data_IF_580360286162
#
_entry.id   IF_580360286162
#
_cell.length_a   1.000
_cell.length_b   1.000
_cell.length_c   1.000
_cell.angle_alpha   90.00
_cell.angle_beta   90.00
_cell.angle_gamma   90.00
#
_symmetry.space_group_name_H-M   'P 1'
#
loop_
_entity.id
_entity.type
_entity.pdbx_description
1 polymer ?
#
# COMPACT_ATOMS: atom_id res chain seq x y z
N UNK A 1 14.37 -24.06 -8.76
CA UNK A 1 14.47 -22.51 -9.52
C UNK A 1 13.46 -21.48 -8.98
N UNK A 2 13.90 -20.01 -8.88
CA UNK A 2 12.93 -19.09 -8.37
C UNK A 2 12.64 -18.39 -9.29
N UNK A 3 11.55 -17.69 -10.15
CA UNK A 3 10.79 -16.94 -11.02
C UNK A 3 10.67 -15.51 -10.40
N UNK A 4 10.99 -14.82 -11.04
CA UNK A 4 10.89 -13.37 -10.64
C UNK A 4 10.01 -12.46 -11.57
N UNK A 5 9.10 -11.09 -11.10
CA UNK A 5 8.54 -10.80 -12.02
C UNK A 5 6.99 -10.43 -11.79
N UNK A 6 6.25 -12.30 -10.88
CA UNK A 6 5.25 -12.22 -11.04
C UNK A 6 4.29 -10.92 -10.73
N UNK A 7 3.57 -10.74 -10.92
CA UNK A 7 2.38 -9.77 -10.62
C UNK A 7 0.60 -10.42 -10.34
N UNK A 8 0.48 -11.42 -10.71
CA UNK A 8 -0.66 -11.78 -11.18
C UNK A 8 -0.55 -13.49 -10.27
N UNK A 9 -1.71 -13.55 -9.73
CA UNK A 9 -2.51 -15.09 -8.94
C UNK A 9 -2.00 -16.38 -9.37
N UNK A 10 -2.41 -16.11 -11.23
CA UNK A 10 -2.74 -17.30 -12.11
C UNK A 10 -0.99 -17.88 -12.24
N UNK A 11 -0.71 -17.03 -12.68
CA UNK A 11 1.00 -16.73 -12.77
C UNK A 11 1.61 -17.69 -11.03
N UNK A 12 1.67 -17.10 -10.47
CA UNK A 12 1.99 -17.67 -9.22
C UNK A 12 1.53 -19.46 -9.30
N UNK A 13 -0.21 -19.68 -9.58
CA UNK A 13 -0.41 -20.82 -9.24
C UNK A 13 0.36 -21.56 -10.24
N UNK A 14 0.85 -21.11 -11.36
CA UNK A 14 1.59 -21.85 -12.54
C UNK A 14 2.98 -22.19 -12.13
N UNK A 15 3.62 -21.15 -11.32
CA UNK A 15 4.84 -21.65 -10.83
C UNK A 15 4.71 -22.45 -10.24
N UNK A 16 4.12 -22.59 -9.11
CA UNK A 16 3.68 -23.62 -8.12
C UNK A 16 3.36 -25.45 -9.30
N UNK A 17 2.56 -25.72 -10.15
CA UNK A 17 2.77 -26.31 -11.18
C UNK A 17 3.78 -27.13 -12.16
N UNK A 18 4.43 -25.79 -12.11
CA UNK A 18 5.98 -26.20 -13.02
C UNK A 18 7.11 -26.59 -12.14
N UNK A 19 6.66 -26.63 -10.51
CA UNK A 19 8.16 -26.88 -9.66
C UNK A 19 8.62 -25.92 -9.39
N UNK A 20 8.37 -24.80 -9.13
CA UNK A 20 9.53 -23.48 -8.76
C UNK A 20 9.21 -23.72 -7.50
N UNK A 21 10.99 -23.48 -6.95
CA UNK A 21 11.08 -23.61 -5.12
C UNK A 21 10.45 -22.29 -4.72
N UNK A 22 10.51 -20.98 -5.67
CA UNK A 22 10.26 -19.80 -4.88
C UNK A 22 9.29 -18.86 -6.08
N UNK A 23 8.82 -18.28 -5.54
CA UNK A 23 8.67 -16.40 -6.33
C UNK A 23 8.87 -15.12 -5.81
N UNK A 24 9.52 -14.04 -6.78
CA UNK A 24 9.64 -12.69 -6.67
C UNK A 24 8.32 -11.79 -7.17
N UNK A 25 7.69 -11.60 -6.10
CA UNK A 25 6.58 -10.43 -6.24
C UNK A 25 7.09 -9.38 -6.56
N UNK A 26 7.24 -8.61 -8.05
CA UNK A 26 8.09 -7.76 -8.17
C UNK A 26 7.67 -7.18 -9.90
N UNK A 27 7.61 -5.62 -9.52
CA UNK A 27 7.32 -4.92 -11.02
C UNK A 27 8.89 -4.41 -11.56
N UNK A 28 9.62 -5.20 -11.13
CA UNK A 28 11.61 -4.67 -11.28
C UNK A 28 12.21 -3.17 -11.29
N UNK A 29 10.98 -2.72 -9.42
CA UNK A 29 11.39 -1.42 -9.51
C UNK A 29 10.93 -0.21 -10.00
N UNK A 30 10.14 -0.85 -11.26
CA UNK A 30 9.07 0.18 -11.94
C UNK A 30 9.41 0.49 -13.27
N UNK A 31 10.66 -0.59 -13.92
CA UNK A 31 12.06 -0.14 -14.86
C UNK A 31 10.99 -1.53 -15.96
N UNK A 32 10.32 -1.92 -15.75
CA UNK A 32 9.96 -3.03 -17.37
C UNK A 32 8.88 -2.58 -18.14
N UNK A 33 7.32 -2.40 -17.11
CA UNK A 33 5.95 -2.43 -17.96
C UNK A 33 5.61 -0.92 -16.62
N UNK A 34 5.38 -0.40 -17.40
CA UNK A 34 4.31 1.01 -16.36
C UNK A 34 3.36 0.95 -16.31
N UNK A 35 2.80 1.62 -15.48
CA UNK A 35 1.21 1.44 -15.07
C UNK A 35 0.45 0.31 -14.48
N UNK A 36 1.50 -0.55 -14.26
CA UNK A 36 1.32 -1.64 -13.82
C UNK A 36 0.90 -1.80 -12.15
N UNK A 37 0.34 -3.05 -11.71
CA UNK A 37 0.72 -2.51 -10.00
C UNK A 37 1.50 -2.80 -9.35
N UNK A 38 1.72 -2.22 -8.19
CA UNK A 38 3.01 -2.07 -6.95
C UNK A 38 2.97 -3.47 -6.50
N UNK A 39 4.19 -4.11 -6.46
CA UNK A 39 4.23 -5.16 -5.62
C UNK A 39 3.38 -5.39 -4.42
N UNK A 40 3.67 -4.04 -3.71
CA UNK A 40 2.75 -4.12 -2.29
C UNK A 40 1.15 -4.53 -2.48
N UNK A 41 0.63 -3.99 -3.63
CA UNK A 41 -0.66 -4.03 -4.32
C UNK A 41 -0.92 -5.41 -4.91
N UNK A 42 -0.37 -6.02 -5.24
CA UNK A 42 0.04 -7.26 -6.27
C UNK A 42 0.06 -8.93 -4.97
N UNK A 43 1.15 -8.40 -3.98
CA UNK A 43 1.32 -9.44 -3.12
C UNK A 43 0.01 -9.73 -2.36
N UNK A 44 -1.04 -9.56 -1.58
CA UNK A 44 -2.02 -9.91 -1.38
C UNK A 44 -2.51 -11.13 -2.05
N UNK A 45 -2.99 -10.81 -3.17
CA UNK A 45 -3.75 -12.33 -3.89
C UNK A 45 -3.08 -13.21 -4.22
N UNK A 46 -1.77 -12.85 -4.92
CA UNK A 46 -0.42 -13.65 -4.41
C UNK A 46 -0.50 -14.99 -3.31
N UNK A 47 -0.29 -14.17 -2.65
CA UNK A 47 -0.08 -15.02 -0.90
C UNK A 47 -1.63 -15.88 -0.72
N UNK A 48 -2.60 -15.12 -0.90
CA UNK A 48 -3.89 -15.92 -1.17
C UNK A 48 -4.29 -17.08 -1.80
N UNK A 49 -3.35 -17.42 -2.66
CA UNK A 49 -3.49 -18.26 -3.93
C UNK A 49 -2.43 -19.56 -3.58
N UNK A 50 -1.23 -18.91 -3.18
CA UNK A 50 -0.07 -20.10 -3.28
C UNK A 50 0.83 -19.97 -1.77
N UNK A 51 0.46 -19.56 -0.78
CA UNK A 51 1.20 -19.31 0.81
C UNK A 51 1.25 -20.67 1.22
N UNK A 52 2.05 -21.03 1.37
CA UNK A 52 2.16 -22.89 2.35
C UNK A 52 2.87 -23.34 0.93
N UNK A 53 2.55 -22.94 -0.26
CA UNK A 53 3.24 -24.14 -1.36
C UNK A 53 4.43 -23.71 -2.07
N UNK A 54 4.58 -22.63 -1.86
CA UNK A 54 6.14 -22.54 -2.61
C UNK A 54 6.75 -20.88 -1.79
N UNK A 55 7.64 -20.55 -1.73
CA UNK A 55 8.22 -19.45 -0.77
C UNK A 55 8.07 -17.98 -1.47
N UNK A 56 7.72 -17.34 -0.53
CA UNK A 56 7.01 -15.75 -1.73
C UNK A 56 8.06 -15.01 -1.18
N UNK A 57 8.85 -14.09 -2.40
CA UNK A 57 9.65 -13.21 -2.17
C UNK A 57 8.89 -11.94 -2.63
N UNK A 58 9.51 -11.08 -1.77
CA UNK A 58 9.07 -8.94 -2.38
C UNK A 58 10.02 -8.46 -2.51
N UNK A 59 10.18 -7.53 -3.68
CA UNK A 59 10.91 -6.52 -3.93
C UNK A 59 10.07 -5.20 -4.45
N UNK A 60 10.87 -3.96 -5.15
CA UNK A 60 9.95 -2.68 -5.68
C UNK A 60 9.78 -2.27 -4.40
N UNK A 61 10.43 -1.36 -4.07
CA UNK A 61 9.89 -0.30 -3.36
C UNK A 61 10.57 0.25 -1.65
N UNK A 62 10.97 -1.08 -1.11
CA UNK A 62 11.79 -1.56 0.26
C UNK A 62 12.44 -0.36 0.51
N UNK A 63 12.59 0.22 1.75
CA UNK A 63 13.58 1.53 1.83
C UNK A 63 13.97 1.15 3.32
N UNK A 64 13.37 0.60 4.15
CA UNK A 64 13.14 0.69 5.93
C UNK A 64 12.46 -0.64 6.50
N UNK A 65 12.99 -0.57 7.59
CA UNK A 65 12.69 -2.12 8.59
C UNK A 65 11.44 -1.89 8.72
N UNK A 66 10.34 -0.66 8.66
CA UNK A 66 8.49 -1.08 8.29
C UNK A 66 8.02 -1.26 7.30
N UNK A 67 8.43 -1.13 6.54
CA UNK A 67 8.33 -1.70 5.05
C UNK A 67 8.70 -2.56 4.83
N UNK A 68 9.79 -3.73 5.26
CA UNK A 68 10.34 -4.95 5.64
C UNK A 68 8.90 -5.70 6.22
N UNK A 69 8.14 -5.24 7.43
CA UNK A 69 7.30 -5.60 8.33
C UNK A 69 6.24 -5.85 7.43
N UNK A 70 5.61 -4.91 6.91
CA UNK A 70 4.50 -4.58 6.00
C UNK A 70 4.55 -5.60 5.21
N UNK A 71 5.10 -5.85 4.07
CA UNK A 71 5.52 -6.69 3.08
C UNK A 71 5.83 -7.72 3.46
N UNK A 72 5.97 -8.26 4.92
CA UNK A 72 5.77 -9.74 5.74
C UNK A 72 3.99 -9.89 5.86
N UNK A 73 4.18 -8.61 6.83
CA UNK A 73 2.36 -8.95 7.21
C UNK A 73 1.36 -8.79 5.60
N UNK A 74 1.84 -8.35 4.85
CA UNK A 74 0.79 -8.71 3.61
C UNK A 74 0.96 -10.21 2.75
N UNK A 75 1.93 -10.74 3.56
CA UNK A 75 2.30 -12.04 2.98
C UNK A 75 3.13 -12.82 2.07
N UNK A 76 4.52 -11.84 2.20
CA UNK A 76 5.72 -12.57 2.31
C UNK A 76 6.25 -13.18 2.93
N UNK A 77 7.46 -14.19 3.03
CA UNK A 77 8.19 -15.10 3.63
C UNK A 77 9.54 -14.23 4.07
N UNK A 78 9.85 -13.17 2.81
CA UNK A 78 11.49 -12.35 3.24
C UNK A 78 11.23 -11.05 1.89
N UNK A 79 12.55 -10.53 1.82
CA UNK A 79 12.37 -9.15 0.81
C UNK A 79 13.45 -9.15 0.44
N UNK A 80 13.94 -8.35 -0.63
CA UNK A 80 14.88 -8.28 -1.63
C UNK A 80 14.88 -6.71 -1.34
N UNK A 81 16.45 -6.34 -1.22
CA UNK A 81 16.87 -4.72 -1.65
C UNK A 81 17.18 -4.77 -2.91
N UNK A 82 16.95 -3.73 -3.41
CA UNK A 82 17.37 -3.22 -4.78
C UNK A 82 18.49 -1.91 -4.90
N UNK A 83 17.71 -0.49 -4.90
CA UNK A 83 17.89 0.53 -5.03
C UNK A 83 18.52 0.94 -3.45
N UNK A 84 18.34 0.69 -2.59
CA UNK A 84 19.03 0.97 -0.76
C UNK A 84 20.29 0.07 -0.92
N UNK A 85 20.21 -0.64 -0.93
CA UNK A 85 21.54 -1.91 -0.79
C UNK A 85 22.65 -1.00 -2.24
N UNK A 86 22.38 -1.01 -3.11
CA UNK A 86 23.34 -0.08 -4.43
C UNK A 86 23.92 1.15 -3.83
N UNK A 87 23.10 2.79 -3.45
CA UNK A 87 23.33 3.54 -2.78
C UNK A 87 24.06 3.58 -1.44
N UNK A 88 23.62 2.35 -0.76
CA UNK A 88 24.80 2.20 0.58
C UNK A 88 25.77 1.48 0.09
N UNK A 89 25.86 0.91 -0.47
CA UNK A 89 27.02 0.02 -1.49
C UNK A 89 28.08 1.35 -2.19
N UNK A 90 26.91 2.28 -2.72
CA UNK A 90 28.30 3.39 -3.35
C UNK A 90 28.64 4.55 -2.25
N UNK A 91 28.11 4.64 -1.28
CA UNK A 91 28.64 5.31 0.07
C UNK A 91 29.21 5.54 0.32
N UNK A 92 29.73 4.07 0.83
CA UNK A 92 30.73 3.43 1.48
C UNK A 92 31.21 2.29 1.81
N UNK A 93 30.87 1.30 0.26
CA UNK A 93 31.58 -0.18 -0.12
C UNK A 93 30.44 -0.97 1.40
N UNK A 94 31.49 -2.19 1.27
CA UNK A 94 30.77 -2.93 2.32
C UNK A 94 30.21 -2.34 3.54
N UNK A 95 31.10 -1.51 4.35
CA UNK A 95 30.56 -0.88 5.61
C UNK A 95 29.56 -0.13 5.38
N UNK A 96 29.14 0.52 4.43
CA UNK A 96 27.87 1.10 3.68
C UNK A 96 26.81 0.45 3.96
N UNK A 97 26.79 -0.84 3.14
CA UNK A 97 25.87 -2.28 3.18
C UNK A 97 25.81 -2.89 4.76
N UNK A 98 26.35 -2.71 5.36
CA UNK A 98 26.42 -3.40 6.39
C UNK A 98 25.50 -2.10 7.71
N UNK A 99 26.03 -1.30 7.61
CA UNK A 99 25.17 -0.33 8.59
C UNK A 99 23.46 -0.47 7.92
N UNK A 100 23.27 -0.04 6.13
CA UNK A 100 22.10 -0.27 5.85
C UNK A 100 21.26 -1.95 6.55
N UNK A 101 22.06 -2.98 6.45
CA UNK A 101 21.54 -4.25 7.19
C UNK A 101 20.87 -3.47 8.60
N UNK A 102 21.79 -3.44 9.65
CA UNK A 102 22.09 -3.49 10.70
C UNK A 102 20.61 -2.45 11.06
N UNK A 103 20.71 -1.04 10.43
CA UNK A 103 19.04 -0.19 10.49
C UNK A 103 17.96 -0.89 10.24
N UNK A 104 17.80 -1.39 8.96
CA UNK A 104 16.65 -2.60 8.85
C UNK A 104 16.30 -3.37 9.95
N UNK A 105 17.12 -3.61 10.21
CA UNK A 105 17.06 -5.03 11.75
C UNK A 105 16.37 -3.75 12.91
N UNK A 106 16.79 -2.77 12.90
CA UNK A 106 16.87 -2.14 14.52
C UNK A 106 15.63 -1.19 13.87
N UNK A 107 14.74 -0.89 12.81
CA UNK A 107 13.46 -0.58 12.39
C UNK A 107 12.58 -1.62 12.81
N UNK A 108 12.92 -2.90 12.19
CA UNK A 108 11.96 -3.80 12.31
C UNK A 108 11.64 -3.94 13.62
N UNK A 109 12.91 -4.23 14.36
CA UNK A 109 12.45 -4.83 16.03
C UNK A 109 11.79 -3.20 16.78
N UNK A 110 11.84 -2.38 16.27
CA UNK A 110 11.25 -0.66 16.34
C UNK A 110 9.54 -1.22 16.21
N UNK A 111 9.38 -1.64 14.28
CA UNK A 111 8.04 -1.59 14.34
C UNK A 111 7.27 -2.67 15.15
N UNK A 112 7.79 -3.76 15.04
CA UNK A 112 7.45 -5.01 15.61
C UNK A 112 6.95 -5.22 17.08
N UNK A 113 7.87 -4.35 17.56
CA UNK A 113 7.42 -3.96 19.40
C UNK A 113 6.85 -2.87 19.42
N UNK A 114 6.00 -1.77 18.63
CA UNK A 114 5.35 -0.61 18.39
C UNK A 114 3.56 -1.62 18.19
N UNK A 115 3.80 -2.60 17.21
CA UNK A 115 2.67 -3.56 16.70
C UNK A 115 2.68 -4.91 17.89
N UNK A 116 3.27 -5.22 18.83
CA UNK A 116 3.07 -6.21 19.77
C UNK A 116 4.07 -7.51 19.35
N UNK A 117 3.87 -7.49 18.12
CA UNK A 117 4.60 -8.80 17.11
C UNK A 117 6.20 -8.97 18.19
N UNK A 118 6.17 -10.09 19.05
CA UNK A 118 7.15 -10.89 19.69
C UNK A 118 8.33 -11.80 18.57
N UNK A 119 7.76 -12.12 17.52
CA UNK A 119 8.51 -13.17 16.42
C UNK A 119 7.83 -12.23 15.00
N UNK A 120 8.57 -13.16 14.04
CA UNK A 120 8.43 -12.55 12.92
C UNK A 120 6.77 -13.47 12.41
N UNK A 121 6.87 -14.68 12.64
CA UNK A 121 5.50 -15.49 12.84
C UNK A 121 4.45 -14.91 13.34
N UNK A 122 4.84 -14.32 14.05
CA UNK A 122 3.40 -12.81 14.51
C UNK A 122 3.10 -12.11 14.11
N UNK A 123 4.00 -11.31 12.48
CA UNK A 123 3.45 -10.81 11.81
C UNK A 123 2.38 -11.06 10.93
N UNK A 124 1.12 -10.17 10.94
CA UNK A 124 -0.01 -11.00 10.38
C UNK A 124 -0.37 -9.77 9.02
N UNK A 125 -1.89 -10.18 8.50
CA UNK A 125 -2.29 -8.92 7.80
C UNK A 125 -3.45 -8.46 8.69
N UNK A 126 -3.59 -8.84 10.34
CA UNK A 126 -3.90 -8.25 11.48
C UNK A 126 -3.09 -6.68 12.16
N UNK A 127 -1.96 -6.95 11.54
CA UNK A 127 -1.24 -5.41 12.00
C UNK A 127 -1.14 -4.27 11.23
N UNK A 128 -1.70 -4.58 10.17
CA UNK A 128 -2.48 -3.32 8.90
C UNK A 128 -3.75 -2.80 8.91
N UNK A 129 -3.42 -2.09 8.85
CA UNK A 129 -5.26 -1.03 8.95
C UNK A 129 -5.83 -1.80 7.50
N UNK A 130 -7.11 -2.49 7.60
CA UNK A 130 -7.37 -2.32 6.65
C UNK A 130 -8.35 -1.38 5.82
N UNK A 131 -8.25 -1.07 4.31
CA UNK A 131 -8.80 -0.17 4.13
C UNK A 131 -10.02 0.81 4.72
N UNK A 132 -10.14 1.54 4.87
CA UNK A 132 -11.42 2.61 5.38
C UNK A 132 -12.87 2.23 4.13
N UNK A 133 -12.72 1.46 3.24
CA UNK A 133 -14.34 1.40 2.72
C UNK A 133 -15.26 1.01 3.54
N UNK A 134 -15.19 0.16 4.71
CA UNK A 134 -16.11 0.13 5.72
C UNK A 134 -16.68 1.20 6.53
N UNK A 135 -16.05 3.02 6.52
CA UNK A 135 -16.69 3.49 6.91
C UNK A 135 -16.54 4.66 5.68
N UNK A 136 -18.08 4.91 4.69
CA UNK A 136 -18.22 5.74 4.10
C UNK A 136 -17.50 7.08 4.93
N UNK A 137 -17.00 7.55 3.84
CA UNK A 137 -16.24 9.25 4.22
C UNK A 137 -17.43 9.98 5.45
N UNK A 138 -17.24 10.91 6.15
CA UNK A 138 -17.99 11.62 6.88
C UNK A 138 -19.08 12.45 6.18
N UNK A 139 -19.01 12.96 4.95
CA UNK A 139 -19.75 13.22 4.33
C UNK A 139 -20.99 12.54 3.84
N UNK A 140 -20.69 11.38 3.29
CA UNK A 140 -21.79 10.57 2.86
C UNK A 140 -22.40 10.21 4.04
N UNK A 141 -22.48 10.80 5.59
CA UNK A 141 -23.30 10.27 6.62
C UNK A 141 -23.72 11.33 6.81
N UNK A 142 -23.62 12.58 6.66
CA UNK A 142 -24.85 14.10 6.04
C UNK A 142 -26.00 13.31 5.74
N UNK A 143 -26.83 13.22 6.42
CA UNK A 143 -28.32 13.03 6.01
C UNK A 143 -28.88 14.66 5.48
N UNK A 144 -29.51 13.83 4.26
CA UNK A 144 -30.06 15.33 3.05
C UNK A 144 -31.20 15.27 3.89
N UNK A 145 -31.17 16.52 4.79
CA UNK A 145 -32.15 17.42 5.53
C UNK A 145 -32.16 18.54 4.35
N UNK A 146 -32.93 18.70 3.99
CA UNK A 146 -33.57 20.03 3.12
C UNK A 146 -34.09 20.87 3.61
N UNK A 147 -33.98 21.83 4.56
CA UNK A 147 -33.89 23.11 4.93
C UNK A 147 -34.66 24.54 4.16
N UNK A 148 -35.71 23.99 3.95
CA UNK A 148 -36.18 25.11 2.54
C UNK A 148 -36.27 27.23 3.32
N UNK A 149 -36.09 26.77 4.48
CA UNK A 149 -35.57 27.97 4.86
C UNK A 149 -34.52 29.30 4.90
N UNK A 150 -33.37 28.13 4.64
CA UNK A 150 -31.99 29.05 4.40
C UNK A 150 -31.98 29.71 3.30
N UNK A 151 -32.67 29.70 2.01
CA UNK A 151 -32.57 31.01 0.59
C UNK A 151 -32.16 32.03 1.20
N UNK A 152 -31.29 32.83 1.46
CA UNK A 152 -30.71 33.98 0.87
C UNK A 152 -29.28 33.56 -0.24
N UNK A 153 -30.39 33.96 -1.46
CA UNK A 153 -29.93 33.89 -2.53
C UNK A 153 -28.27 35.19 -2.71
N UNK A 154 -26.79 34.48 -2.60
CA UNK A 154 -25.93 35.30 -2.57
C UNK A 154 -26.16 35.44 -4.21
N UNK A 155 -26.31 36.72 -5.05
CA UNK A 155 -25.94 36.62 -6.92
C UNK A 155 -24.53 37.15 -6.82
N UNK A 156 -24.21 36.14 -7.35
CA UNK A 156 -22.93 36.06 -7.84
C UNK A 156 -22.85 35.83 -9.28
N UNK A 157 -22.59 36.92 -10.37
CA UNK A 157 -22.89 36.74 -11.65
C UNK A 157 -21.01 35.92 -12.30
N UNK A 158 -21.71 35.10 -13.31
CA UNK A 158 -20.35 34.55 -13.68
C UNK A 158 -20.99 34.56 -15.25
N UNK A 159 -20.07 34.54 -15.84
CA UNK A 159 -19.92 34.52 -17.26
C UNK A 159 -19.58 33.15 -17.98
N UNK A 160 -19.14 31.80 -17.72
CA UNK A 160 -18.81 30.81 -17.79
C UNK A 160 -19.01 29.73 -17.39
N UNK A 161 -19.94 28.70 -18.40
CA UNK A 161 -20.38 27.80 -18.04
C UNK A 161 -19.95 26.59 -17.57
N UNK A 162 -19.95 26.40 -16.73
CA UNK A 162 -19.01 25.80 -15.86
C UNK A 162 -19.86 25.27 -14.50
N UNK A 163 -20.16 24.09 -14.23
CA UNK A 163 -21.06 23.69 -13.54
C UNK A 163 -20.19 23.43 -12.23
N UNK A 164 -19.82 24.41 -11.27
CA UNK A 164 -18.86 24.23 -9.68
C UNK A 164 -20.18 24.03 -8.99
N UNK A 165 -19.71 22.81 -7.85
CA UNK A 165 -20.58 22.55 -6.39
C UNK A 165 -19.34 23.17 -5.45
N UNK A 166 -19.70 24.71 -4.81
CA UNK A 166 -19.10 24.54 -3.89
C UNK A 166 -19.94 24.10 -2.22
N UNK A 167 -19.21 23.73 -1.37
CA UNK A 167 -19.25 23.08 -0.72
C UNK A 167 -19.15 24.11 0.69
N UNK A 168 -19.88 24.14 1.59
CA UNK A 168 -19.74 25.07 2.98
C UNK A 168 -20.22 24.23 3.77
N UNK A 169 -19.15 23.91 4.64
CA UNK A 169 -19.39 23.13 6.20
C UNK A 169 -19.30 24.23 7.55
N UNK A 170 -20.99 24.90 8.20
CA UNK A 170 -20.77 24.92 8.98
C UNK A 170 -21.53 24.12 10.55
N UNK A 171 -20.45 24.24 11.41
CA UNK A 171 -21.40 23.44 12.73
C UNK A 171 -22.16 22.05 12.52
N UNK A 172 -21.34 21.23 11.74
CA UNK A 172 -21.89 19.43 11.16
C UNK A 172 -23.04 19.93 10.29
N UNK A 173 -23.52 20.82 9.63
CA UNK A 173 -24.59 20.97 9.03
C UNK A 173 -23.53 21.08 7.25
N UNK A 174 -24.04 20.29 6.27
CA UNK A 174 -23.52 20.50 5.40
C UNK A 174 -25.14 21.49 4.19
N UNK A 175 -24.51 22.57 3.53
CA UNK A 175 -25.58 23.07 3.05
C UNK A 175 -25.32 22.57 1.27
N UNK A 176 -25.84 22.00 0.49
CA UNK A 176 -25.64 21.99 -1.00
C UNK A 176 -26.44 23.13 -1.47
N UNK A 177 -25.99 24.02 -2.16
CA UNK A 177 -26.25 24.95 -3.10
C UNK A 177 -26.23 24.49 -4.78
N UNK A 178 -27.34 24.14 -4.99
CA UNK A 178 -27.67 24.05 -6.37
C UNK A 178 -27.53 25.98 -7.15
N UNK A 179 -25.92 26.00 -7.71
CA UNK A 179 -26.48 26.98 -8.46
C UNK A 179 -26.45 26.36 -10.24
N UNK A 180 -27.48 26.58 -10.44
CA UNK A 180 -28.05 26.68 -12.16
C UNK A 180 -27.60 27.62 -12.72
#
# INVERSE_FOLDING_TARGET
MVIKGILDPEDARDAVRFGADGIVVSNHGGRQLDGVLSSARALPAIADAVKGDIAILADSGIRNGLDVVRMIALGADSVLLGRAYLYALATSGQAGVANLLDLIEKEMKVAMTLTGAKSISEISKDSLVQELSKYPPRWLRCRKETRPDLFRAFHFTRSVGIRLNAFFVQNNTCITFWIS
#
